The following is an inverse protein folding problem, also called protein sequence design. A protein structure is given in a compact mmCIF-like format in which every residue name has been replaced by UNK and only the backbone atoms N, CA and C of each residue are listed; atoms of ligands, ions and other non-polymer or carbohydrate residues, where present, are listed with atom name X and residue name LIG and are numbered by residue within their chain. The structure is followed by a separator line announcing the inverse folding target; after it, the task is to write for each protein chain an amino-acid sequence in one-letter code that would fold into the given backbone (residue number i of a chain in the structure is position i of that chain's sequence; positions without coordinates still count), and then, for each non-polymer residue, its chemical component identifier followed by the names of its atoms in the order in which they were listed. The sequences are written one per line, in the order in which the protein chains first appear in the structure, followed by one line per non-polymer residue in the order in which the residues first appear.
data_IF_262717794640
#
_entry.id   IF_262717794640
#
_cell.length_a   1.000
_cell.length_b   1.000
_cell.length_c   1.000
_cell.angle_alpha   90.00
_cell.angle_beta   90.00
_cell.angle_gamma   90.00
#
_symmetry.space_group_name_H-M   'P 1'
#
loop_
_entity.id
_entity.type
_entity.pdbx_description
1 polymer ?
#
# COMPACT_ATOMS: atom_id res chain seq x y z
N UNK A 1 11.38 10.81 6.08
CA UNK A 1 11.45 12.66 6.97
C UNK A 1 10.30 13.72 6.00
N UNK A 2 9.83 14.62 6.06
CA UNK A 2 9.61 15.72 5.29
C UNK A 2 10.38 16.87 5.87
N UNK A 3 10.61 17.31 4.71
CA UNK A 3 11.99 18.28 4.55
C UNK A 3 11.22 19.59 4.20
N UNK A 4 11.51 21.02 4.33
CA UNK A 4 10.94 22.27 4.12
C UNK A 4 12.73 23.00 3.68
N UNK A 5 12.77 23.74 2.83
CA UNK A 5 14.31 24.53 2.54
C UNK A 5 14.28 25.44 2.46
N UNK A 6 14.25 26.32 3.26
CA UNK A 6 13.89 27.89 4.18
C UNK A 6 15.35 28.88 2.64
N UNK A 7 15.28 29.03 1.72
CA UNK A 7 15.51 30.10 1.48
C UNK A 7 16.87 29.49 0.16
N UNK A 8 16.73 28.23 -0.32
CA UNK A 8 17.47 27.26 -0.75
C UNK A 8 19.24 26.69 0.15
N UNK A 9 19.17 27.50 1.38
CA UNK A 9 20.64 26.62 2.50
C UNK A 9 20.40 26.10 3.30
N UNK A 10 18.92 25.88 3.79
CA UNK A 10 19.04 24.68 5.13
C UNK A 10 18.09 23.80 4.94
N UNK A 11 17.62 22.44 4.93
CA UNK A 11 16.68 22.28 5.47
C UNK A 11 16.42 21.80 6.29
N UNK A 12 14.83 22.09 6.91
CA UNK A 12 14.70 22.15 8.46
C UNK A 12 13.41 20.75 8.20
N UNK A 13 13.40 20.17 8.99
CA UNK A 13 13.04 18.56 9.45
C UNK A 13 11.50 18.76 10.10
N UNK A 14 10.90 18.97 9.10
CA UNK A 14 8.92 19.36 9.83
C UNK A 14 8.18 18.44 10.20
N UNK A 15 9.05 16.92 9.54
CA UNK A 15 8.12 15.68 9.88
C UNK A 15 9.00 14.42 9.98
N UNK A 16 9.09 13.96 11.18
CA UNK A 16 10.15 12.62 11.48
C UNK A 16 9.50 11.91 12.08
N UNK A 17 8.52 11.11 11.94
CA UNK A 17 7.89 9.65 12.84
C UNK A 17 8.45 8.45 12.50
N UNK A 18 9.22 7.83 13.52
CA UNK A 18 9.11 6.38 13.61
C UNK A 18 8.12 5.80 13.00
N UNK A 19 8.43 4.62 12.14
CA UNK A 19 7.47 3.56 11.56
C UNK A 19 7.97 2.55 11.60
N UNK A 20 9.37 1.97 11.65
CA UNK A 20 9.74 0.68 11.97
C UNK A 20 11.33 0.92 12.37
N UNK A 21 11.74 -0.48 11.91
CA UNK A 21 13.15 -0.69 12.41
C UNK A 21 13.98 0.11 11.05
N UNK A 22 15.25 0.17 11.18
CA UNK A 22 16.40 1.24 10.14
C UNK A 22 16.53 -0.07 9.29
N UNK A 23 17.48 -0.03 8.33
CA UNK A 23 17.89 -0.81 7.12
C UNK A 23 17.13 -1.08 5.94
N UNK A 24 17.59 -1.99 4.81
CA UNK A 24 16.61 -1.91 3.77
C UNK A 24 16.06 -3.33 3.41
N UNK A 25 14.96 -3.72 4.46
CA UNK A 25 14.47 -4.37 4.75
C UNK A 25 13.11 -4.84 3.76
N UNK A 26 12.70 -6.16 3.53
CA UNK A 26 11.73 -6.60 2.84
C UNK A 26 10.22 -5.86 3.40
N UNK A 27 10.27 -6.19 4.22
CA UNK A 27 8.75 -5.90 5.10
C UNK A 27 8.50 -4.36 5.77
N UNK A 28 9.82 -3.10 5.57
CA UNK A 28 9.74 -2.26 6.76
C UNK A 28 9.78 -1.23 5.29
N UNK A 29 8.34 -0.20 5.36
CA UNK A 29 8.30 0.87 4.19
C UNK A 29 9.40 1.42 4.13
N UNK A 30 9.97 1.89 3.07
CA UNK A 30 10.81 2.74 2.49
C UNK A 30 11.73 2.43 1.12
N UNK A 31 10.70 1.44 0.31
CA UNK A 31 11.36 1.10 -1.03
C UNK A 31 10.41 2.20 -1.89
N UNK A 32 9.13 2.32 -1.39
CA UNK A 32 8.42 2.93 -2.57
C UNK A 32 7.69 4.19 -1.99
N UNK A 33 7.84 5.27 -2.67
CA UNK A 33 7.34 6.69 -2.07
C UNK A 33 6.12 7.10 -3.59
N UNK A 34 4.67 7.33 -2.46
CA UNK A 34 3.71 8.43 -3.96
C UNK A 34 3.22 9.28 -2.85
N UNK A 35 2.82 10.51 -4.12
CA UNK A 35 2.24 11.35 -3.30
C UNK A 35 1.04 11.58 -4.05
N UNK A 36 0.04 12.30 -3.40
CA UNK A 36 -1.31 12.82 -3.95
C UNK A 36 -0.69 14.13 -4.63
N UNK A 37 -1.09 14.29 -5.86
CA UNK A 37 -0.86 15.28 -6.59
C UNK A 37 -1.04 16.79 -6.25
N UNK A 38 -2.17 16.78 -5.27
CA UNK A 38 -2.60 17.92 -4.34
C UNK A 38 -1.90 18.36 -3.09
N UNK A 39 -0.90 17.02 -2.51
CA UNK A 39 -0.54 17.43 -1.44
C UNK A 39 -1.03 17.12 -0.36
N UNK A 40 -2.44 15.71 -0.36
CA UNK A 40 -3.15 15.91 0.92
C UNK A 40 -2.79 15.01 1.40
N UNK A 41 -2.38 13.48 0.48
CA UNK A 41 -1.72 12.43 1.26
C UNK A 41 -0.22 12.22 0.73
N UNK A 42 0.62 11.38 1.21
CA UNK A 42 1.31 10.79 1.06
C UNK A 42 1.14 9.40 1.61
N UNK A 43 1.90 8.31 0.57
CA UNK A 43 1.81 6.55 0.77
C UNK A 43 3.62 6.31 0.45
N UNK A 44 4.00 5.75 1.59
CA UNK A 44 5.27 4.71 1.78
C UNK A 44 4.87 3.07 1.68
N UNK A 45 5.32 2.70 0.75
CA UNK A 45 5.22 1.50 0.94
C UNK A 45 6.58 0.24 1.11
N UNK A 46 6.27 -0.91 1.17
CA UNK A 46 7.52 -1.71 1.62
C UNK A 46 7.46 -2.90 0.34
N UNK A 47 8.33 -3.31 0.18
CA UNK A 47 8.56 -4.41 -0.97
C UNK A 47 7.67 -5.39 -1.11
N UNK A 48 7.18 -5.59 0.14
CA UNK A 48 6.28 -6.90 0.54
C UNK A 48 5.28 -6.37 1.27
N UNK A 49 4.21 -6.96 1.28
CA UNK A 49 3.09 -6.58 2.58
C UNK A 49 2.28 -5.07 3.46
N UNK A 50 3.89 -4.15 3.90
CA UNK A 50 3.29 -3.06 4.37
C UNK A 50 2.78 -1.61 3.32
N UNK A 51 1.71 -1.22 3.56
CA UNK A 51 1.69 0.48 3.40
C UNK A 51 1.33 1.27 4.51
N UNK A 52 1.79 2.29 4.33
CA UNK A 52 1.62 3.25 5.33
C UNK A 52 1.19 4.79 4.55
N UNK A 53 0.03 5.15 4.93
CA UNK A 53 -0.78 6.52 4.54
C UNK A 53 -0.57 7.65 5.47
N UNK A 54 0.01 8.61 5.08
CA UNK A 54 0.49 9.94 6.07
C UNK A 54 -0.99 10.68 5.63
N UNK A 55 -1.76 11.26 5.99
CA UNK A 55 -2.58 12.50 5.66
C UNK A 55 -2.11 13.84 6.26
N UNK A 56 -1.74 14.64 4.90
CA UNK A 56 -1.37 15.93 5.58
C UNK A 56 -2.81 17.09 5.53
N UNK A 57 -2.49 17.93 6.46
CA UNK A 57 -3.46 19.05 6.64
C UNK A 57 -2.60 20.08 6.35
N UNK A 58 -3.63 21.53 6.52
CA UNK A 58 -2.96 22.76 6.67
C UNK A 58 -3.55 23.09 7.91
N UNK A 59 -2.87 23.47 8.83
CA UNK A 59 -3.56 24.52 10.10
C UNK A 59 -4.13 25.56 9.81
N UNK A 60 -4.41 26.63 10.37
CA UNK A 60 -5.31 28.09 10.19
C UNK A 60 -3.56 28.86 9.91
N UNK A 61 -2.95 28.37 10.21
CA UNK A 61 -1.52 29.59 9.71
C UNK A 61 -0.96 29.02 8.70
N UNK A 62 -1.24 27.42 7.73
CA UNK A 62 -0.76 27.06 6.83
C UNK A 62 0.64 26.45 7.21
N UNK A 63 0.60 26.40 8.49
CA UNK A 63 2.06 25.54 8.83
C UNK A 63 1.23 23.45 8.31
N UNK A 64 2.58 23.24 7.66
CA UNK A 64 1.74 21.47 7.44
C UNK A 64 1.73 20.45 8.33
N UNK A 65 0.51 19.96 8.84
CA UNK A 65 0.48 19.06 10.06
C UNK A 65 0.30 17.66 9.28
N UNK A 66 0.65 16.60 10.02
CA UNK A 66 0.76 15.20 9.50
C UNK A 66 -0.17 14.25 10.78
N UNK A 67 -1.08 13.79 10.36
CA UNK A 67 -1.34 12.35 10.83
C UNK A 67 -0.62 11.33 10.84
N UNK A 68 -1.24 10.50 11.98
CA UNK A 68 -0.66 9.13 12.89
C UNK A 68 -1.33 8.34 10.58
N UNK A 69 -0.05 7.62 10.91
CA UNK A 69 -0.38 6.80 9.58
C UNK A 69 -1.46 6.06 9.17
N UNK A 70 -2.14 6.08 8.42
CA UNK A 70 -3.17 4.57 8.04
C UNK A 70 -2.30 3.54 7.73
N UNK A 71 -2.91 2.05 7.73
CA UNK A 71 -2.19 0.96 7.30
C UNK A 71 -3.21 1.14 6.23
N UNK A 72 -2.37 0.01 5.26
CA UNK A 72 -2.77 -0.05 3.92
C UNK A 72 -2.23 -1.89 3.87
N UNK A 73 -1.77 -2.59 4.77
CA UNK A 73 -1.20 -3.84 4.53
C UNK A 73 -2.09 -5.03 4.11
N UNK A 74 -1.35 -5.61 3.54
CA UNK A 74 -1.97 -6.69 2.26
C UNK A 74 -0.79 -8.10 2.44
N UNK A 75 -1.37 -8.77 2.89
CA UNK A 75 -0.13 -9.75 3.55
C UNK A 75 0.07 -10.81 1.90
N UNK A 76 0.78 -11.27 1.96
CA UNK A 76 1.47 -12.58 0.49
C UNK A 76 1.47 -11.73 -0.56
N UNK A 77 1.61 -10.44 -0.68
CA UNK A 77 2.09 -9.44 -1.92
C UNK A 77 2.99 -8.37 -2.08
N UNK A 78 3.62 -9.15 -3.35
CA UNK A 78 4.62 -8.22 -3.88
C UNK A 78 4.18 -6.76 -4.08
N UNK A 79 5.03 -5.55 -4.29
CA UNK A 79 4.65 -4.77 -4.36
C UNK A 79 5.83 -4.22 -5.72
N UNK A 80 5.77 -4.15 -7.05
CA UNK A 80 6.42 -3.46 -8.02
C UNK A 80 6.38 -1.90 -8.24
N UNK A 81 5.48 -1.31 -8.04
CA UNK A 81 5.45 0.05 -8.40
C UNK A 81 4.29 0.55 -7.75
N UNK A 82 4.65 1.78 -7.27
CA UNK A 82 3.10 2.99 -6.62
C UNK A 82 3.09 4.06 -6.79
N UNK A 83 2.24 4.82 -7.04
CA UNK A 83 1.85 6.05 -7.99
C UNK A 83 0.57 6.42 -7.33
N UNK A 84 0.58 7.92 -6.92
CA UNK A 84 -0.46 8.91 -6.78
C UNK A 84 -1.25 8.94 -8.39
N UNK A 85 -2.56 9.44 -8.13
CA UNK A 85 -3.36 9.42 -9.02
C UNK A 85 -3.57 10.52 -8.83
N UNK A 86 -3.93 11.16 -9.87
CA UNK A 86 -4.62 12.80 -9.86
C UNK A 86 -6.14 12.32 -10.17
N UNK A 87 -6.88 12.40 -8.97
CA UNK A 87 -8.44 12.76 -8.66
C UNK A 87 -9.02 13.48 -8.64
N UNK A 88 -8.40 14.72 -8.79
CA UNK A 88 -8.70 15.85 -8.87
C UNK A 88 -8.93 16.81 -7.78
N UNK A 89 -9.94 16.69 -7.04
CA UNK A 89 -10.82 17.16 -5.57
C UNK A 89 -11.09 15.96 -4.77
N UNK A 90 -11.33 14.97 -5.35
CA UNK A 90 -11.92 13.90 -4.57
C UNK A 90 -11.01 13.10 -4.08
N UNK A 91 -11.65 12.00 -2.83
CA UNK A 91 -10.30 11.68 -2.18
C UNK A 91 -9.21 10.63 -2.36
N UNK A 92 -8.01 11.30 -1.98
CA UNK A 92 -6.49 10.79 -2.78
C UNK A 92 -6.80 9.25 -3.16
N UNK A 93 -6.17 8.97 -4.28
CA UNK A 93 -6.16 7.59 -4.80
C UNK A 93 -4.49 7.40 -5.05
N UNK A 94 -4.21 6.01 -4.68
CA UNK A 94 -3.08 5.19 -4.86
C UNK A 94 -3.18 3.93 -5.58
N UNK A 95 -2.29 4.09 -6.79
CA UNK A 95 -2.24 2.50 -7.36
C UNK A 95 -1.01 2.09 -7.44
N UNK A 96 -0.98 0.50 -7.01
CA UNK A 96 0.25 -0.09 -6.75
C UNK A 96 -0.14 -0.81 -8.02
N UNK A 97 1.32 -1.54 -8.78
CA UNK A 97 1.32 -2.76 -9.27
C UNK A 97 1.80 -3.79 -8.36
N UNK A 98 1.07 -5.07 -8.07
CA UNK A 98 1.45 -6.17 -7.27
C UNK A 98 1.37 -7.44 -7.62
N UNK A 99 1.39 -8.48 -7.03
CA UNK A 99 1.28 -9.72 -7.27
C UNK A 99 1.27 -10.31 -5.80
N UNK A 100 0.28 -10.81 -5.89
CA UNK A 100 -0.35 -11.88 -5.03
C UNK A 100 -0.13 -13.59 -5.45
N UNK A 101 0.78 -13.89 -3.74
CA UNK A 101 1.26 -15.29 -4.18
C UNK A 101 0.11 -16.20 -3.10
N UNK A 102 -0.08 -17.10 -3.82
CA UNK A 102 -0.33 -18.28 -2.34
C UNK A 102 0.47 -19.21 -1.39
N UNK A 103 -0.01 -19.41 -0.35
CA UNK A 103 0.55 -20.15 0.56
C UNK A 103 0.39 -21.20 0.09
N UNK A 104 1.47 -22.09 -0.15
CA UNK A 104 1.32 -23.66 -0.51
C UNK A 104 0.58 -24.27 -0.22
N UNK A 105 0.67 -23.95 1.64
CA UNK A 105 -0.40 -24.84 2.61
C UNK A 105 -1.86 -24.95 2.40
N UNK A 106 -1.88 -23.26 1.72
CA UNK A 106 -3.67 -23.23 1.76
C UNK A 106 -3.79 -24.21 0.06
N UNK A 107 -2.75 -24.66 -0.38
CA UNK A 107 -2.95 -25.43 -1.54
C UNK A 107 -3.33 -27.05 -1.28
N UNK A 108 -2.77 -27.68 0.01
CA UNK A 108 -3.35 -28.84 0.02
C UNK A 108 -4.48 -28.70 0.68
N UNK A 109 -5.03 -27.98 1.64
CA UNK A 109 -6.49 -27.61 2.12
C UNK A 109 -7.39 -28.21 1.20
N UNK A 110 -7.30 -27.57 0.03
CA UNK A 110 -8.39 -27.32 -0.92
C UNK A 110 -8.42 -28.99 -1.67
N UNK A 111 -7.14 -29.17 -1.35
CA UNK A 111 -6.84 -30.80 -2.33
C UNK A 111 -7.42 -31.99 -1.42
N UNK A 112 -7.90 -32.13 0.11
CA UNK A 112 -8.11 -32.93 0.92
C UNK A 112 -9.78 -32.90 0.97
N UNK A 113 -10.33 -31.84 0.77
CA UNK A 113 -12.14 -31.59 1.16
C UNK A 113 -12.88 -32.77 -0.56
N UNK A 114 -12.10 -33.07 -1.42
CA UNK A 114 -12.11 -33.90 -2.42
C UNK A 114 -11.98 -34.81 -2.18
N UNK A 115 -11.57 -35.79 -1.03
CA UNK A 115 -11.31 -37.11 -0.92
C UNK A 115 -12.06 -37.58 -0.16
N UNK A 116 -13.79 -37.04 -0.18
CA UNK A 116 -14.83 -37.73 0.90
C UNK A 116 -16.10 -37.83 -0.20
N UNK A 117 -15.93 -37.26 -1.53
CA UNK A 117 -17.11 -37.76 -3.03
C UNK A 117 -16.43 -38.29 -3.46
N UNK A 118 -17.34 -39.31 -3.73
CA UNK A 118 -16.87 -40.64 -4.46
C UNK A 118 -17.32 -40.10 -6.15
N UNK A 119 -16.52 -40.29 -6.86
CA UNK A 119 -16.32 -40.76 -8.82
C UNK A 119 -17.88 -40.08 -9.48
N UNK A 120 -16.91 -38.94 -10.71
CA UNK A 120 -17.73 -38.90 -11.70
C UNK A 120 -17.45 -37.29 -12.28
N UNK A 121 -16.72 -37.55 -13.40
CA UNK A 121 -16.88 -37.33 -14.87
C UNK A 121 -16.91 -35.57 -14.72
N UNK A 122 -15.87 -34.56 -14.88
CA UNK A 122 -17.28 -33.61 -15.98
C UNK A 122 -16.16 -32.18 -16.16
N UNK A 123 -15.64 -32.03 -17.33
CA UNK A 123 -15.23 -30.57 -17.91
C UNK A 123 -15.48 -29.12 -17.63
N UNK A 124 -14.78 -28.55 -17.51
CA UNK A 124 -14.54 -27.10 -18.00
C UNK A 124 -13.97 -26.18 -17.18
N UNK A 125 -12.69 -25.21 -18.00
CA UNK A 125 -12.17 -24.12 -17.67
C UNK A 125 -12.92 -22.85 -16.62
N UNK A 126 -12.07 -22.71 -15.91
CA UNK A 126 -12.33 -21.26 -15.63
C UNK A 126 -11.33 -20.11 -15.19
N UNK A 127 -10.61 -19.16 -15.66
CA UNK A 127 -9.80 -17.94 -15.20
C UNK A 127 -10.70 -16.86 -14.77
N UNK A 128 -10.77 -16.65 -13.64
CA UNK A 128 -11.48 -15.24 -13.18
C UNK A 128 -10.83 -14.24 -12.47
N UNK A 129 -10.07 -13.55 -13.69
CA UNK A 129 -9.73 -12.25 -13.49
C UNK A 129 -10.33 -11.15 -12.08
N UNK A 130 -10.54 -11.32 -11.11
CA UNK A 130 -10.98 -10.58 -10.10
C UNK A 130 -10.11 -9.12 -9.83
N UNK A 131 -10.41 -7.86 -10.75
CA UNK A 131 -10.07 -6.12 -10.15
C UNK A 131 -11.03 -5.79 -9.02
N UNK A 132 -10.54 -5.88 -7.99
CA UNK A 132 -10.89 -5.18 -6.42
C UNK A 132 -10.78 -3.53 -6.52
N UNK A 133 -11.33 -2.98 -7.04
CA UNK A 133 -11.05 -1.32 -6.78
C UNK A 133 -11.62 -1.32 -5.17
N UNK A 134 -10.56 -0.55 -4.11
CA UNK A 134 -11.00 -0.55 -3.32
C UNK A 134 -11.37 1.16 -2.70
N UNK A 135 -12.63 1.71 -2.80
CA UNK A 135 -13.41 2.36 -2.28
C UNK A 135 -13.72 1.86 -0.69
N UNK A 136 -12.96 3.04 0.05
CA UNK A 136 -13.85 3.22 1.76
C UNK A 136 -14.09 4.78 1.69
N UNK A 137 -15.83 4.63 1.95
CA UNK A 137 -16.12 5.51 2.51
C UNK A 137 -15.47 6.14 4.37
#
# INVERSE_FOLDING_TARGET
SVLDFEGGKQGKVLHCPAFGKTGCRRGTPGQYLAADPKGRAIMIGAIEKRKLVYVLNRDGEGNVTIASPLEAHKSNTITFSLVGLDNGYDNPIFAALELTYIDYDQIEDENDDLSDSGAGSGDDNNASTRTHSVQKQ
#
